data_IF_839263091706
#
_entry.id   IF_839263091706
#
_cell.length_a   1.000
_cell.length_b   1.000
_cell.length_c   1.000
_cell.angle_alpha   90.00
_cell.angle_beta   90.00
_cell.angle_gamma   90.00
#
_symmetry.space_group_name_H-M   'P 1'
#
loop_
_entity.id
_entity.type
_entity.pdbx_description
1 polymer ?
#
# COMPACT_ATOMS: atom_id res chain seq x y z
N UNK A 1 -0.16 19.10 7.55
CA UNK A 1 -1.82 18.60 6.33
C UNK A 1 -1.23 17.74 5.88
N UNK A 2 -1.89 16.32 5.50
CA UNK A 2 -1.42 15.59 4.32
C UNK A 2 -1.84 16.06 2.99
N UNK A 3 -1.25 15.89 1.89
CA UNK A 3 -1.70 16.25 0.39
C UNK A 3 -2.93 15.55 -0.03
N UNK A 4 -3.54 14.65 0.78
CA UNK A 4 -5.12 13.89 0.29
C UNK A 4 -6.03 14.81 1.60
N UNK A 5 -5.80 15.45 2.22
CA UNK A 5 -6.58 16.12 3.23
C UNK A 5 -6.41 17.77 2.43
N UNK A 6 -5.44 18.56 1.47
CA UNK A 6 -5.35 19.09 0.65
C UNK A 6 -5.82 19.32 -0.68
N UNK A 7 -6.15 18.19 -0.77
CA UNK A 7 -6.78 17.96 -2.55
C UNK A 7 -5.51 17.94 -3.34
N UNK A 8 -4.66 18.23 -2.82
CA UNK A 8 -2.64 18.61 -3.71
C UNK A 8 -2.69 17.13 -4.76
N UNK A 9 -3.04 16.58 -5.57
CA UNK A 9 -2.80 15.58 -6.55
C UNK A 9 -1.63 15.73 -6.94
N UNK A 10 -0.55 16.69 -7.37
CA UNK A 10 0.89 16.60 -7.00
C UNK A 10 1.77 15.93 -6.30
N UNK A 11 1.41 16.48 -5.67
CA UNK A 11 1.92 16.02 -4.20
C UNK A 11 1.76 14.23 -3.97
N UNK A 12 0.20 14.24 -3.96
CA UNK A 12 -0.02 13.26 -3.71
C UNK A 12 0.39 11.84 -5.09
N UNK A 13 1.08 12.03 -6.00
CA UNK A 13 1.44 11.45 -7.11
C UNK A 13 3.02 11.09 -6.43
N UNK A 14 3.67 12.35 -6.42
CA UNK A 14 5.05 12.38 -6.28
C UNK A 14 5.23 11.37 -4.72
N UNK A 15 4.26 11.24 -4.20
CA UNK A 15 4.31 10.49 -2.45
C UNK A 15 4.26 8.52 -3.43
N UNK A 16 3.55 8.78 -4.30
CA UNK A 16 3.23 7.22 -4.69
C UNK A 16 4.72 6.29 -5.41
N UNK A 17 5.21 7.83 -6.40
CA UNK A 17 6.30 7.25 -6.64
C UNK A 17 7.41 6.22 -6.17
N UNK A 18 7.90 6.38 -5.07
CA UNK A 18 8.96 5.23 -4.48
C UNK A 18 8.27 4.49 -3.66
N UNK A 19 6.84 4.55 -3.58
CA UNK A 19 6.69 3.08 -2.98
C UNK A 19 6.76 2.44 -3.87
N UNK A 20 6.05 2.28 -5.39
CA UNK A 20 5.97 1.20 -5.98
C UNK A 20 7.33 0.51 -5.58
N UNK A 21 8.56 1.55 -6.00
CA UNK A 21 10.17 0.71 -6.35
C UNK A 21 9.99 -0.09 -4.82
N UNK A 22 9.86 0.12 -3.89
CA UNK A 22 9.94 -0.54 -2.54
C UNK A 22 8.71 -2.23 -2.20
N UNK A 23 7.64 -1.52 -3.17
CA UNK A 23 6.94 -2.95 -3.11
C UNK A 23 7.36 -3.69 -4.23
N UNK A 24 7.99 -3.21 -5.13
CA UNK A 24 8.23 -4.47 -6.47
C UNK A 24 9.69 -5.31 -5.77
N UNK A 25 10.42 -4.38 -4.94
CA UNK A 25 11.42 -5.40 -3.73
C UNK A 25 10.81 -6.43 -3.04
N UNK A 26 10.00 -5.90 -2.44
CA UNK A 26 8.91 -6.49 -1.54
C UNK A 26 8.66 -8.15 -1.97
N UNK A 27 7.33 -7.63 -3.45
CA UNK A 27 7.11 -8.95 -4.06
C UNK A 27 8.37 -9.69 -4.46
N UNK A 28 9.15 -9.51 -4.85
CA UNK A 28 10.27 -10.10 -5.28
C UNK A 28 10.86 -11.20 -4.93
N UNK A 29 11.48 -10.04 -3.41
CA UNK A 29 11.67 -11.11 -2.05
C UNK A 29 10.84 -12.15 -1.68
N UNK A 30 9.23 -12.12 -1.71
CA UNK A 30 8.46 -12.43 -1.18
C UNK A 30 8.49 -13.91 -2.20
N UNK A 31 8.30 -13.80 -3.32
CA UNK A 31 8.26 -14.85 -4.46
C UNK A 31 9.61 -16.05 -4.66
N UNK A 32 11.05 -15.18 -4.24
CA UNK A 32 12.13 -15.69 -4.89
C UNK A 32 12.68 -16.34 -3.34
N UNK A 33 11.46 -16.33 -1.93
CA UNK A 33 11.69 -16.73 -0.23
C UNK A 33 12.51 -16.44 0.11
N UNK A 34 13.21 -15.13 -0.16
CA UNK A 34 14.60 -14.69 -0.05
C UNK A 34 13.58 -13.07 1.63
N UNK A 35 12.54 -13.20 1.57
CA UNK A 35 11.70 -12.37 2.53
C UNK A 35 10.92 -13.46 3.08
N UNK A 36 11.51 -13.92 4.63
CA UNK A 36 11.15 -14.68 5.31
C UNK A 36 9.90 -14.06 6.03
N UNK A 37 8.67 -14.41 6.82
CA UNK A 37 7.96 -13.60 7.74
C UNK A 37 8.35 -14.12 8.99
N UNK A 38 9.00 -13.10 10.02
CA UNK A 38 9.44 -12.79 10.90
C UNK A 38 8.30 -13.69 12.43
N UNK A 39 6.58 -13.37 12.18
CA UNK A 39 5.34 -13.55 12.21
C UNK A 39 4.33 -14.35 11.80
N UNK A 40 3.79 -15.46 12.20
CA UNK A 40 3.16 -15.92 10.94
C UNK A 40 3.70 -16.61 9.79
N UNK A 41 4.62 -17.05 9.65
CA UNK A 41 5.25 -17.90 8.34
C UNK A 41 4.62 -18.49 7.93
N UNK A 42 3.89 -19.65 8.07
CA UNK A 42 2.88 -20.55 7.71
C UNK A 42 1.99 -19.77 6.47
N UNK A 43 1.73 -18.58 6.89
CA UNK A 43 0.36 -17.78 6.57
C UNK A 43 1.08 -16.57 5.37
N UNK A 44 2.25 -16.89 4.72
CA UNK A 44 2.27 -16.51 3.56
C UNK A 44 1.49 -16.30 2.67
N UNK A 45 0.61 -16.89 2.38
CA UNK A 45 -0.63 -16.98 1.28
C UNK A 45 -1.45 -15.71 1.94
N UNK A 46 -1.62 -15.67 3.05
CA UNK A 46 -2.54 -14.29 3.14
C UNK A 46 -2.00 -12.96 3.12
N UNK A 47 -0.43 -13.06 3.43
CA UNK A 47 0.61 -12.18 3.27
C UNK A 47 0.26 -11.56 1.91
N UNK A 48 0.75 -12.52 1.01
CA UNK A 48 0.69 -12.16 -0.05
C UNK A 48 -0.78 -11.86 -1.04
N UNK A 49 -1.53 -11.78 -0.43
CA UNK A 49 -2.90 -11.93 -0.75
C UNK A 49 -3.13 -10.22 -0.58
N UNK A 50 -2.91 -10.02 1.41
CA UNK A 50 -3.28 -8.41 1.69
C UNK A 50 -2.13 -7.41 1.08
N UNK A 51 -0.48 -7.92 0.26
CA UNK A 51 0.28 -7.06 -0.27
C UNK A 51 -0.22 -6.55 -1.61
N UNK A 52 -1.15 -7.84 -2.46
CA UNK A 52 -1.36 -7.54 -3.51
C UNK A 52 -2.78 -6.66 -3.46
N UNK A 53 -4.14 -6.35 -2.73
CA UNK A 53 -4.75 -6.05 -2.76
C UNK A 53 -4.19 -4.39 -1.68
N UNK A 54 -3.12 -4.51 -1.37
CA UNK A 54 -2.20 -3.15 -0.65
C UNK A 54 -2.01 -2.38 -2.01
N UNK A 55 -1.51 -3.21 -3.34
CA UNK A 55 -0.95 -2.24 -4.50
C UNK A 55 -2.27 -1.72 -5.48
N UNK A 56 -3.26 -2.85 -5.54
CA UNK A 56 -4.43 -2.18 -6.24
C UNK A 56 -5.15 -1.15 -5.33
N UNK A 57 -5.08 -0.93 -4.36
CA UNK A 57 -5.38 0.47 -3.25
C UNK A 57 -4.55 1.84 -3.94
N UNK A 58 -3.21 1.59 -3.81
CA UNK A 58 -2.44 2.59 -4.17
C UNK A 58 -2.47 3.16 -5.89
N UNK A 59 -2.44 1.76 -6.56
CA UNK A 59 -3.17 2.33 -8.06
C UNK A 59 -4.25 3.18 -8.32
N UNK A 60 -5.09 2.90 -7.45
CA UNK A 60 -6.37 3.43 -7.54
C UNK A 60 -6.32 4.32 -6.97
N UNK A 61 -5.59 4.99 -5.38
CA UNK A 61 -5.53 6.30 -5.34
C UNK A 61 -4.59 6.91 -6.46
N UNK A 62 -3.55 6.98 -7.30
CA UNK A 62 -3.21 7.16 -8.43
C UNK A 62 -4.29 7.51 -9.04
N UNK A 63 -4.99 6.74 -9.56
CA UNK A 63 -6.27 7.07 -10.46
C UNK A 63 -7.05 8.13 -9.67
N UNK A 64 -7.53 7.96 -8.54
CA UNK A 64 -7.94 9.19 -8.21
C UNK A 64 -7.36 10.83 -8.36
N UNK A 65 -6.38 10.64 -7.63
CA UNK A 65 -5.49 11.52 -7.76
C UNK A 65 -5.46 12.41 -9.19
N UNK A 66 -5.46 11.44 -10.45
CA UNK A 66 -5.27 12.02 -11.79
C UNK A 66 -6.48 12.65 -12.28
N UNK A 67 -7.76 11.94 -11.12
CA UNK A 67 -8.83 12.91 -11.80
C UNK A 67 -9.25 13.82 -10.40
N UNK A 68 -8.69 14.25 -9.99
CA UNK A 68 -8.71 14.90 -9.12
C UNK A 68 -9.97 14.94 -7.80
N UNK A 69 -10.13 13.81 -7.63
CA UNK A 69 -11.44 13.74 -6.79
C UNK A 69 -10.85 13.00 -5.18
N UNK A 70 -10.81 14.17 -5.15
CA UNK A 70 -10.69 14.45 -3.10
C UNK A 70 -11.08 13.59 -2.42
N UNK A 71 -12.87 13.52 -2.81
CA UNK A 71 -13.72 12.39 -1.56
C UNK A 71 -13.16 11.13 -1.75
N UNK A 72 -12.76 10.84 -2.72
CA UNK A 72 -12.01 9.51 -3.69
C UNK A 72 -10.81 9.08 -3.26
N UNK A 73 -9.78 10.16 -2.64
CA UNK A 73 -8.17 9.82 -2.88
C UNK A 73 -8.72 10.12 -0.38
N UNK A 74 -9.23 10.49 -0.01
CA UNK A 74 -9.63 10.71 1.47
C UNK A 74 -9.64 8.89 1.68
N UNK A 75 -11.17 8.44 0.74
CA UNK A 75 -11.87 6.68 1.32
C UNK A 75 -10.85 5.71 1.21
N UNK A 76 -9.80 5.87 0.07
CA UNK A 76 -8.59 5.08 -0.27
C UNK A 76 -7.63 5.17 0.77
N UNK A 77 -7.02 6.52 0.75
CA UNK A 77 -6.15 6.57 1.92
C UNK A 77 -6.69 5.85 3.51
N UNK A 78 -7.87 5.96 3.79
CA UNK A 78 -8.21 5.79 4.96
C UNK A 78 -8.49 4.24 4.77
N UNK A 79 -8.60 3.57 3.61
CA UNK A 79 -8.38 2.00 4.04
C UNK A 79 -6.52 1.38 3.79
N UNK A 80 -6.19 2.23 2.92
CA UNK A 80 -4.75 1.99 3.05
C UNK A 80 -3.81 1.71 4.39
N UNK A 81 -4.62 3.19 5.06
CA UNK A 81 -4.07 3.26 6.75
C UNK A 81 -4.75 1.64 7.29
N UNK A 82 -5.25 1.57 7.57
CA UNK A 82 -5.99 0.35 7.92
C UNK A 82 -5.51 -0.83 7.65
N UNK A 83 -5.04 -0.73 6.48
CA UNK A 83 -4.83 -2.35 5.74
C UNK A 83 -2.89 -2.31 6.05
N UNK A 84 -2.49 -1.31 6.14
CA UNK A 84 -1.13 -1.23 6.82
C UNK A 84 -1.40 -2.14 8.58
N UNK A 85 -2.03 -1.15 9.30
CA UNK A 85 -1.84 -1.67 10.69
C UNK A 85 -2.62 -3.15 10.79
N UNK A 86 -3.44 -3.69 10.23
CA UNK A 86 -3.99 -4.91 9.97
C UNK A 86 -2.50 -6.01 9.55
N UNK A 87 -1.97 -5.78 8.37
CA UNK A 87 -0.64 -6.35 7.73
C UNK A 87 0.62 -6.10 9.18
N UNK A 88 0.42 -5.66 9.31
CA UNK A 88 1.75 -5.19 10.54
C UNK A 88 1.53 -5.89 11.89
N UNK A 89 -0.15 -6.02 12.10
CA UNK A 89 0.30 -6.52 13.74
C UNK A 89 -0.53 -8.29 13.21
N UNK A 90 -0.48 -8.75 12.01
CA UNK A 90 -0.36 -10.20 12.03
C UNK A 90 1.02 -10.89 11.59
N UNK A 91 2.04 -10.08 10.77
CA UNK A 91 2.86 -10.26 10.05
C UNK A 91 4.46 -9.41 10.39
N UNK A 92 4.38 -8.33 11.44
CA UNK A 92 5.46 -7.62 11.57
C UNK A 92 5.54 -7.81 13.38
N UNK A 93 6.46 -8.30 14.36
CA UNK A 93 6.66 -7.67 15.34
C UNK A 93 6.10 -6.49 16.33
#
# INVERSE_FOLDING_TARGET
>A
MSAVSLGDAGAVRKALEPMHGTMEKTHAGVREGRVTLRKNAARIKEFKTMDLAFHAKLEALNRAAHHKNKKEMLRITKQLLEGCVQCHSKFRP
#
